data_IF_421434101345
#
_entry.id   IF_421434101345
#
_cell.length_a   1.000
_cell.length_b   1.000
_cell.length_c   1.000
_cell.angle_alpha   90.00
_cell.angle_beta   90.00
_cell.angle_gamma   90.00
#
_symmetry.space_group_name_H-M   'P 1'
#
loop_
_entity.id
_entity.type
_entity.pdbx_description
1 polymer ?
#
# COMPACT_ATOMS: atom_id res chain seq x y z
N UNK A 1 12.19 -26.90 -30.07
CA UNK A 1 12.62 -25.72 -31.36
C UNK A 1 12.04 -24.28 -31.39
N UNK A 2 13.64 -23.85 -30.82
CA UNK A 2 12.90 -22.13 -30.94
C UNK A 2 12.67 -21.43 -32.31
N UNK A 3 11.76 -20.80 -32.67
CA UNK A 3 10.94 -20.18 -33.93
C UNK A 3 12.17 -19.75 -34.65
N UNK A 4 12.50 -20.07 -35.75
CA UNK A 4 13.38 -19.58 -36.03
C UNK A 4 13.40 -18.29 -37.40
N UNK A 5 12.55 -17.49 -36.71
CA UNK A 5 11.95 -16.28 -37.65
C UNK A 5 12.16 -14.87 -37.19
N UNK A 6 12.38 -13.70 -38.04
CA UNK A 6 12.87 -12.36 -37.88
C UNK A 6 11.83 -12.18 -36.57
N UNK A 7 12.24 -11.82 -35.24
CA UNK A 7 11.44 -10.82 -34.21
C UNK A 7 10.98 -9.78 -34.76
N UNK A 8 9.09 -9.23 -34.41
CA UNK A 8 8.46 -8.48 -34.71
C UNK A 8 9.36 -6.87 -34.20
N UNK A 9 8.49 -6.15 -34.32
CA UNK A 9 8.74 -5.03 -33.88
C UNK A 9 8.57 -4.49 -32.56
N UNK A 10 7.46 -5.30 -32.03
CA UNK A 10 6.51 -5.15 -30.93
C UNK A 10 7.58 -6.21 -29.65
N UNK A 11 8.06 -7.23 -30.52
CA UNK A 11 8.92 -8.02 -29.16
C UNK A 11 10.29 -7.40 -29.00
N UNK A 12 11.10 -6.93 -30.53
CA UNK A 12 12.23 -5.81 -30.10
C UNK A 12 12.00 -5.25 -29.10
N UNK A 13 10.39 -4.53 -29.07
CA UNK A 13 10.35 -3.28 -28.14
C UNK A 13 10.32 -3.96 -26.87
N UNK A 14 9.79 -4.54 -26.26
CA UNK A 14 9.58 -5.78 -24.97
C UNK A 14 10.84 -6.19 -24.99
N UNK A 15 11.61 -6.78 -25.57
CA UNK A 15 12.88 -7.04 -24.85
C UNK A 15 14.11 -5.96 -25.03
N UNK A 16 14.22 -4.80 -25.26
CA UNK A 16 14.52 -3.42 -24.91
C UNK A 16 13.82 -2.86 -23.91
N UNK A 17 12.95 -2.91 -23.34
CA UNK A 17 12.07 -2.63 -22.62
C UNK A 17 13.16 -3.63 -21.52
N UNK A 18 12.45 -4.96 -20.93
CA UNK A 18 13.17 -5.52 -19.93
C UNK A 18 14.90 -5.70 -19.89
N UNK A 19 15.27 -5.42 -20.88
CA UNK A 19 16.76 -5.09 -21.01
C UNK A 19 17.14 -3.68 -20.19
N UNK A 20 16.47 -2.31 -20.15
CA UNK A 20 16.71 -1.19 -19.37
C UNK A 20 16.16 -1.36 -18.17
N UNK A 21 14.91 -2.21 -17.95
CA UNK A 21 14.80 -3.51 -16.37
C UNK A 21 15.44 -3.49 -16.09
N UNK A 22 16.40 -4.47 -16.49
CA UNK A 22 17.29 -5.40 -15.89
C UNK A 22 18.65 -4.29 -15.52
N UNK A 23 18.79 -3.70 -16.43
CA UNK A 23 20.29 -2.13 -16.50
C UNK A 23 19.80 -1.70 -15.23
N UNK A 24 18.45 -0.88 -14.90
CA UNK A 24 18.09 -0.59 -13.86
C UNK A 24 18.00 -1.08 -12.43
N UNK A 25 18.39 -2.50 -12.73
CA UNK A 25 17.59 -3.21 -11.09
C UNK A 25 16.18 -3.44 -11.17
N UNK A 26 15.72 -3.18 -11.77
CA UNK A 26 14.08 -3.03 -11.84
C UNK A 26 13.85 -4.87 -11.87
N UNK A 27 13.87 -5.37 -11.43
CA UNK A 27 13.28 -7.03 -11.24
C UNK A 27 11.59 -6.55 -11.25
N UNK A 28 10.90 -7.27 -12.14
CA UNK A 28 9.29 -7.21 -11.77
C UNK A 28 9.44 -8.49 -11.22
N UNK A 29 9.02 -8.31 -10.09
CA UNK A 29 8.92 -9.70 -9.11
C UNK A 29 7.35 -9.49 -8.66
N UNK A 30 6.29 -10.77 -9.64
CA UNK A 30 4.80 -10.71 -9.25
C UNK A 30 4.73 -11.13 -7.80
N UNK A 31 4.12 -10.31 -7.15
CA UNK A 31 4.01 -10.90 -6.12
C UNK A 31 3.31 -12.16 -5.61
N UNK A 32 3.63 -13.19 -5.12
CA UNK A 32 3.05 -14.47 -4.58
C UNK A 32 1.44 -14.25 -3.85
N UNK A 33 0.88 -15.49 -4.16
CA UNK A 33 -0.73 -15.65 -3.51
C UNK A 33 0.12 -15.31 -2.20
N UNK A 34 1.20 -15.53 -1.34
CA UNK A 34 1.09 -15.52 0.10
C UNK A 34 1.33 -13.75 0.33
N UNK A 35 1.81 -13.31 -0.23
CA UNK A 35 2.19 -11.52 -0.10
C UNK A 35 0.81 -10.98 -0.62
N UNK A 36 -0.01 -11.11 -1.29
CA UNK A 36 -1.41 -10.84 -1.59
C UNK A 36 -2.18 -10.82 -0.71
N UNK A 37 -2.28 -11.81 0.15
CA UNK A 37 -3.05 -12.51 1.32
C UNK A 37 -2.43 -11.79 2.45
N UNK A 38 -1.06 -11.54 3.01
CA UNK A 38 -0.90 -10.35 3.60
C UNK A 38 -1.41 -9.05 3.46
N UNK A 39 -1.19 -9.08 2.22
CA UNK A 39 -1.36 -7.27 1.87
C UNK A 39 -2.49 -6.86 2.31
N UNK A 40 -3.77 -8.12 1.68
CA UNK A 40 -5.15 -7.93 2.53
C UNK A 40 -5.46 -7.76 3.33
N UNK A 41 -4.75 -8.70 4.15
CA UNK A 41 -4.67 -8.84 5.54
C UNK A 41 -4.51 -7.68 6.17
N UNK A 42 -3.50 -7.06 6.11
CA UNK A 42 -2.94 -5.72 6.47
C UNK A 42 -3.92 -4.76 6.61
N UNK A 43 -4.52 -4.64 4.97
CA UNK A 43 -5.36 -3.77 4.59
C UNK A 43 -6.59 -3.55 5.44
N UNK A 44 -7.06 -5.00 5.67
CA UNK A 44 -8.74 -5.21 6.64
C UNK A 44 -8.36 -4.50 8.18
N UNK A 45 -7.10 -4.63 8.97
CA UNK A 45 -6.72 -4.51 10.11
C UNK A 45 -6.69 -2.90 10.34
N UNK A 46 -5.81 -2.36 9.26
CA UNK A 46 -5.81 -0.84 9.29
C UNK A 46 -7.85 0.08 9.01
N UNK A 47 -8.33 -1.18 8.43
CA UNK A 47 -8.96 -0.58 8.12
C UNK A 47 -9.81 -0.62 9.15
N UNK A 48 -9.89 -1.86 9.96
CA UNK A 48 -10.73 -1.91 11.31
C UNK A 48 -10.33 -0.56 12.64
N UNK A 49 -9.31 -0.82 12.30
CA UNK A 49 -8.75 0.20 13.16
C UNK A 49 -8.91 1.68 13.31
N UNK A 50 -9.13 1.89 12.01
CA UNK A 50 -9.52 3.20 11.41
C UNK A 50 -11.08 3.65 11.83
N UNK A 51 -11.85 2.74 11.00
CA UNK A 51 -13.71 2.51 11.69
C UNK A 51 -13.71 2.66 12.97
N UNK A 52 -12.83 1.85 14.22
CA UNK A 52 -12.49 1.95 15.93
C UNK A 52 -12.57 3.33 16.09
N UNK A 53 -11.61 4.02 14.99
CA UNK A 53 -11.18 5.60 15.75
C UNK A 53 -12.26 6.73 15.43
N UNK A 54 -13.00 6.26 14.17
CA UNK A 54 -14.14 7.10 13.32
C UNK A 54 -14.97 7.00 14.55
N UNK A 55 -15.55 5.84 15.12
CA UNK A 55 -16.53 5.90 15.72
C UNK A 55 -16.21 6.10 17.61
N UNK A 56 -14.90 6.06 17.67
CA UNK A 56 -14.41 6.91 19.35
C UNK A 56 -14.48 8.36 18.85
N UNK A 57 -13.55 8.50 17.33
CA UNK A 57 -14.01 10.73 17.81
C UNK A 57 -15.86 10.82 17.44
N UNK A 58 -16.38 10.11 16.97
CA UNK A 58 -17.76 10.50 16.76
C UNK A 58 -18.78 10.46 18.16
N UNK A 59 -18.36 9.43 19.14
CA UNK A 59 -18.85 9.95 20.62
C UNK A 59 -18.00 10.59 21.13
N UNK A 60 -17.02 11.56 21.08
CA UNK A 60 -15.59 12.20 21.86
C UNK A 60 -16.61 13.52 21.33
N UNK A 61 -17.18 13.62 19.62
CA UNK A 61 -17.65 15.19 19.50
C UNK A 61 -19.10 15.60 19.74
N UNK A 62 -20.00 14.29 20.01
CA UNK A 62 -21.24 14.03 20.98
C UNK A 62 -20.66 14.93 22.00
N UNK A 63 -19.74 14.60 23.20
CA UNK A 63 -19.45 15.19 24.29
C UNK A 63 -18.56 16.64 24.52
N UNK A 64 -18.37 16.92 23.13
CA UNK A 64 -17.56 18.06 23.44
C UNK A 64 -18.67 19.23 23.20
N UNK A 65 -18.52 20.43 24.18
CA UNK A 65 -19.07 21.35 24.86
C UNK A 65 -18.15 23.02 23.74
N UNK A 66 -17.74 22.42 23.80
CA UNK A 66 -16.36 24.10 23.05
C UNK A 66 -16.28 23.63 21.56
N UNK A 67 -16.31 24.62 20.54
CA UNK A 67 -15.41 25.03 19.62
C UNK A 67 -13.94 24.62 19.59
N UNK A 68 -13.10 25.11 20.64
CA UNK A 68 -11.67 24.66 20.98
C UNK A 68 -11.89 22.81 20.84
N UNK A 69 -12.55 22.24 21.76
CA UNK A 69 -12.71 20.89 21.69
C UNK A 69 -12.84 20.51 20.77
N UNK A 70 -13.90 20.76 19.98
CA UNK A 70 -13.86 20.35 18.58
C UNK A 70 -12.73 20.05 17.40
N UNK A 71 -12.14 21.52 17.76
CA UNK A 71 -10.57 21.85 16.68
C UNK A 71 -9.62 20.69 17.00
N UNK A 72 -9.51 20.76 18.32
CA UNK A 72 -8.58 19.81 19.26
C UNK A 72 -9.19 18.33 18.46
N UNK A 73 -10.17 17.80 18.93
CA UNK A 73 -10.53 16.09 17.99
C UNK A 73 -10.13 15.91 16.58
N UNK A 74 -10.80 17.08 15.92
CA UNK A 74 -10.35 17.03 14.42
C UNK A 74 -9.13 16.88 14.07
N UNK A 75 -8.68 17.60 14.80
CA UNK A 75 -6.83 17.56 14.60
C UNK A 75 -6.08 16.02 15.14
N UNK A 76 -6.46 15.45 16.25
CA UNK A 76 -6.24 14.72 16.72
C UNK A 76 -6.88 12.96 15.53
N UNK A 77 -7.79 13.07 15.05
CA UNK A 77 -8.53 12.44 13.93
C UNK A 77 -7.71 12.19 12.73
N UNK A 78 -7.41 13.86 12.46
CA UNK A 78 -6.54 13.68 11.01
C UNK A 78 -5.31 13.10 11.50
N UNK A 79 -4.77 13.36 12.29
CA UNK A 79 -3.37 12.51 12.84
C UNK A 79 -3.16 10.96 12.78
N UNK A 80 -4.27 10.48 13.55
CA UNK A 80 -4.37 9.69 13.42
C UNK A 80 -4.76 9.00 12.47
N UNK A 81 -5.11 9.37 11.51
CA UNK A 81 -5.65 8.60 9.86
C UNK A 81 -4.36 8.76 9.21
N UNK A 82 -3.70 9.71 9.20
CA UNK A 82 -1.79 9.93 8.46
C UNK A 82 -1.23 8.90 9.11
N UNK A 83 -1.09 8.74 10.54
CA UNK A 83 -0.48 7.51 10.78
C UNK A 83 -0.52 6.50 10.65
N UNK A 84 -2.46 5.83 10.58
CA UNK A 84 -2.41 5.00 10.44
C UNK A 84 -2.72 4.22 8.77
N UNK A 85 -2.48 5.50 7.66
CA UNK A 85 -2.21 5.29 6.24
C UNK A 85 -1.10 4.86 6.15
N UNK A 86 0.31 5.98 7.38
CA UNK A 86 1.62 5.61 6.78
C UNK A 86 2.00 4.27 7.25
N UNK A 87 1.61 3.62 8.31
CA UNK A 87 1.64 2.60 9.06
C UNK A 87 1.53 1.25 8.42
N UNK A 88 0.02 1.17 7.54
CA UNK A 88 -0.77 0.44 6.31
C UNK A 88 0.61 1.02 5.44
N UNK A 89 1.12 1.95 4.82
CA UNK A 89 1.61 1.64 4.09
C UNK A 89 3.14 0.77 3.68
N UNK A 90 3.75 1.17 5.20
CA UNK A 90 4.97 0.55 5.67
C UNK A 90 4.77 -0.67 5.61
N UNK A 91 4.10 -1.66 6.79
CA UNK A 91 3.43 -2.61 6.74
C UNK A 91 3.63 -3.75 5.13
N UNK A 92 2.55 -2.94 4.29
CA UNK A 92 2.22 -3.48 2.54
C UNK A 92 4.27 -2.83 1.91
N UNK A 93 4.57 -2.22 2.12
CA UNK A 93 6.37 -2.08 2.00
C UNK A 93 7.20 -3.31 2.17
N UNK A 94 6.85 -3.36 3.44
CA UNK A 94 7.76 -4.83 4.19
C UNK A 94 7.18 -6.33 3.84
N UNK A 95 5.66 -6.04 3.65
CA UNK A 95 5.27 -7.88 3.18
C UNK A 95 6.02 -7.75 1.80
N UNK A 96 6.36 -6.91 1.16
CA UNK A 96 6.94 -6.69 -0.42
C UNK A 96 8.33 -7.61 -0.28
N UNK A 97 8.90 -7.04 0.26
CA UNK A 97 10.29 -6.47 0.87
C UNK A 97 10.74 -8.54 1.34
N UNK A 98 10.22 -8.72 2.36
CA UNK A 98 10.26 -10.36 3.30
C UNK A 98 10.26 -11.52 2.22
N UNK A 99 9.94 -11.39 0.38
CA UNK A 99 10.18 -12.25 -0.03
C UNK A 99 10.56 -12.89 -0.86
N UNK A 100 11.96 -11.46 -0.53
CA UNK A 100 13.38 -10.87 -1.73
C UNK A 100 14.66 -12.13 -1.16
N UNK A 101 14.05 -12.65 -0.01
CA UNK A 101 15.54 -13.68 0.89
C UNK A 101 15.09 -14.88 0.01
#
# INVERSE_FOLDING_TARGET
MPSDGPKSAYELAMERLRQKDREAGVEERPLTEKQKAAIAEARQVYQARMAEREILHRDALHKAQTREEVEKLESELARDRDRLASDRDRKIAEIKQESAT
#
